data_IF_936077103393
#
_entry.id   IF_936077103393
#
_cell.length_a   1.000
_cell.length_b   1.000
_cell.length_c   1.000
_cell.angle_alpha   90.00
_cell.angle_beta   90.00
_cell.angle_gamma   90.00
#
_symmetry.space_group_name_H-M   'P 1'
#
loop_
_entity.id
_entity.type
_entity.pdbx_description
1 polymer ?
#
# COMPACT_ATOMS: atom_id res chain seq x y z
N UNK A 1 19.21 9.49 -6.68
CA UNK A 1 19.86 7.99 -7.12
C UNK A 1 20.81 7.68 -5.75
N UNK A 2 21.32 6.67 -5.29
CA UNK A 2 22.01 5.88 -4.33
C UNK A 2 23.53 5.96 -4.98
N UNK A 3 24.79 6.21 -3.97
CA UNK A 3 25.92 6.06 -4.72
C UNK A 3 25.96 4.46 -5.73
N UNK A 4 26.12 5.08 -6.67
CA UNK A 4 26.52 3.00 -7.24
C UNK A 4 27.99 2.93 -7.45
N UNK A 5 28.54 3.60 -6.54
CA UNK A 5 30.28 2.93 -6.41
C UNK A 5 30.38 1.61 -5.95
N UNK A 6 28.89 1.09 -5.02
CA UNK A 6 28.96 -0.43 -4.41
C UNK A 6 28.28 -1.14 -5.07
N UNK A 7 28.90 -2.27 -5.40
CA UNK A 7 28.21 -3.34 -5.68
C UNK A 7 26.84 -3.59 -5.35
N UNK A 8 26.46 -3.64 -3.80
CA UNK A 8 25.89 -3.73 -3.06
C UNK A 8 24.77 -3.23 -3.01
N UNK A 9 25.01 -1.63 -3.26
CA UNK A 9 24.16 -0.81 -3.61
C UNK A 9 23.42 -0.98 -4.94
N UNK A 10 23.76 -0.82 -6.10
CA UNK A 10 23.52 -1.40 -7.25
C UNK A 10 22.60 -2.49 -7.23
N UNK A 11 23.33 -3.65 -6.65
CA UNK A 11 21.82 -5.19 -6.20
C UNK A 11 20.82 -3.97 -5.68
N UNK A 12 20.71 -3.69 -4.50
CA UNK A 12 19.93 -3.09 -3.70
C UNK A 12 19.04 -2.41 -4.73
N UNK A 13 19.39 -1.40 -5.33
CA UNK A 13 18.73 -0.05 -6.30
C UNK A 13 18.18 -1.12 -7.07
N UNK A 14 18.60 -2.21 -8.09
CA UNK A 14 18.14 -2.71 -9.04
C UNK A 14 17.05 -3.54 -8.19
N UNK A 15 16.43 -4.40 -6.93
CA UNK A 15 15.45 -4.91 -6.37
C UNK A 15 14.61 -3.71 -5.83
N UNK A 16 15.00 -2.24 -5.58
CA UNK A 16 13.87 -1.36 -5.68
C UNK A 16 12.64 -1.15 -7.04
N UNK A 17 13.88 -0.67 -7.86
CA UNK A 17 13.39 -0.67 -9.17
C UNK A 17 12.58 -1.58 -9.90
N UNK A 18 12.61 -3.29 -10.06
CA UNK A 18 11.98 -4.46 -10.36
C UNK A 18 10.50 -4.27 -9.07
N UNK A 19 10.25 -3.97 -8.29
CA UNK A 19 9.51 -3.48 -7.28
C UNK A 19 8.35 -2.31 -7.86
N UNK A 20 9.34 -1.39 -8.18
CA UNK A 20 8.31 0.39 -8.73
C UNK A 20 8.29 -0.64 -9.95
N UNK A 21 8.97 -1.26 -10.83
CA UNK A 21 8.08 -1.40 -12.49
C UNK A 21 6.72 -2.16 -11.79
N UNK A 22 6.67 -3.02 -11.42
CA UNK A 22 5.52 -3.89 -10.72
C UNK A 22 4.17 -3.39 -10.40
N UNK A 23 4.50 -2.26 -9.41
CA UNK A 23 3.37 -1.48 -9.12
C UNK A 23 3.05 -0.58 -10.07
N UNK A 24 3.95 0.19 -11.04
CA UNK A 24 3.85 1.00 -11.77
C UNK A 24 2.90 0.50 -12.54
N UNK A 25 3.73 -0.53 -13.31
CA UNK A 25 2.70 -1.39 -14.22
C UNK A 25 0.91 -2.25 -13.84
N UNK A 26 0.68 -2.53 -13.04
CA UNK A 26 -0.08 -2.63 -12.23
C UNK A 26 -1.52 -1.50 -12.00
N UNK A 27 -0.81 -0.26 -11.43
CA UNK A 27 -1.39 1.28 -11.80
C UNK A 27 -2.07 1.78 -13.05
N UNK A 28 -0.96 1.08 -13.92
CA UNK A 28 -1.53 1.70 -15.66
C UNK A 28 -2.57 0.45 -16.09
N UNK A 29 -2.41 -0.46 -15.76
CA UNK A 29 -3.26 -1.94 -16.31
C UNK A 29 -4.63 -1.64 -15.20
N UNK A 30 -4.88 -1.05 -14.18
CA UNK A 30 -5.65 -1.04 -13.46
C UNK A 30 -6.69 0.46 -13.69
N UNK A 31 -5.83 1.45 -14.95
CA UNK A 31 -6.12 2.98 -14.86
C UNK A 31 -6.03 3.85 -13.46
N UNK A 32 -5.23 3.48 -12.94
CA UNK A 32 -5.42 4.33 -11.49
C UNK A 32 -4.08 5.10 -11.85
N UNK A 33 -4.08 6.31 -11.25
CA UNK A 33 -3.40 7.83 -11.64
C UNK A 33 -1.50 6.69 -11.61
N UNK A 34 -0.44 7.74 -12.14
CA UNK A 34 -0.73 8.29 -12.58
C UNK A 34 -1.10 9.36 -13.64
N UNK A 35 -2.32 8.06 -14.63
CA UNK A 35 -2.91 8.55 -15.53
C UNK A 35 -4.56 8.65 -14.98
N UNK A 36 -4.79 9.75 -14.34
CA UNK A 36 -6.31 9.55 -14.29
C UNK A 36 -6.76 10.87 -15.39
N UNK A 37 -7.25 10.63 -16.17
CA UNK A 37 -8.17 11.48 -16.84
C UNK A 37 -8.59 12.61 -16.38
N UNK A 38 -7.81 14.16 -16.97
CA UNK A 38 -8.74 15.45 -16.48
C UNK A 38 -8.46 15.83 -14.86
N UNK A 39 -7.16 15.28 -14.64
CA UNK A 39 -6.57 16.60 -13.39
C UNK A 39 -5.75 17.32 -14.48
N UNK A 40 -6.45 18.80 -14.56
CA UNK A 40 -5.91 19.60 -15.08
C UNK A 40 -4.64 20.68 -14.23
N UNK A 41 -4.25 19.64 -13.17
CA UNK A 41 -3.25 19.68 -12.46
C UNK A 41 -2.55 18.76 -12.22
N UNK A 42 -1.43 18.46 -12.78
CA UNK A 42 -0.43 17.15 -13.26
C UNK A 42 0.12 16.80 -11.69
N UNK A 43 -0.17 15.67 -10.76
CA UNK A 43 0.02 15.18 -10.03
C UNK A 43 1.33 14.32 -10.22
N UNK A 44 2.48 14.70 -10.02
CA UNK A 44 3.35 13.62 -10.57
C UNK A 44 3.85 12.22 -9.89
N UNK A 45 3.75 11.39 -9.90
CA UNK A 45 4.41 10.31 -9.02
C UNK A 45 5.48 10.31 -9.45
N UNK A 46 6.44 10.37 -8.43
CA UNK A 46 8.10 10.24 -8.28
C UNK A 46 8.82 9.40 -7.16
N UNK A 47 9.46 8.45 -7.80
CA UNK A 47 10.10 7.86 -6.72
C UNK A 47 11.68 8.12 -6.44
N UNK A 48 12.22 8.25 -5.43
CA UNK A 48 13.53 8.61 -4.85
C UNK A 48 14.24 7.67 -3.69
N UNK A 49 15.45 6.30 -4.10
CA UNK A 49 15.88 5.76 -3.47
C UNK A 49 17.25 6.14 -2.34
N UNK A 50 17.05 6.43 -1.84
CA UNK A 50 18.46 7.03 -0.98
C UNK A 50 18.85 6.36 0.44
N UNK A 51 19.49 6.53 0.75
CA UNK A 51 20.32 5.69 1.85
C UNK A 51 20.72 6.38 2.81
N UNK A 52 20.78 5.92 3.93
CA UNK A 52 20.90 6.65 5.48
C UNK A 52 22.47 7.17 5.31
N UNK A 53 22.73 8.52 5.41
CA UNK A 53 24.29 9.06 5.26
C UNK A 53 24.50 9.65 6.59
N UNK A 54 25.44 10.33 6.63
CA UNK A 54 26.13 10.68 7.77
C UNK A 54 26.47 12.32 7.29
N UNK A 55 25.82 13.23 8.49
CA UNK A 55 25.79 14.85 7.68
C UNK A 55 27.76 15.16 7.92
N UNK A 56 27.36 16.39 7.96
CA UNK A 56 28.93 17.21 7.95
C UNK A 56 29.85 17.13 9.08
N UNK A 57 28.56 16.92 10.41
CA UNK A 57 29.27 17.10 11.75
C UNK A 57 29.94 15.21 12.08
N UNK A 58 29.26 13.88 10.94
CA UNK A 58 29.67 12.64 11.38
C UNK A 58 28.14 12.25 12.32
N UNK A 59 27.24 13.27 11.97
CA UNK A 59 25.77 12.38 12.97
C UNK A 59 25.45 11.56 11.53
N UNK A 60 24.51 10.43 12.17
CA UNK A 60 23.53 9.83 11.29
C UNK A 60 22.20 10.87 10.96
N UNK A 61 22.43 10.85 9.62
CA UNK A 61 20.97 11.08 8.86
C UNK A 61 20.37 10.24 8.32
N UNK A 62 19.47 9.92 9.13
CA UNK A 62 18.37 8.41 8.72
C UNK A 62 17.19 9.44 7.41
N UNK A 63 17.65 8.36 6.12
CA UNK A 63 16.27 8.38 5.25
C UNK A 63 14.61 7.88 6.14
N UNK A 64 13.67 8.85 6.42
CA UNK A 64 12.54 8.40 6.52
C UNK A 64 12.02 7.69 5.25
N UNK A 65 11.24 6.62 5.20
CA UNK A 65 10.39 6.43 3.88
C UNK A 65 9.03 7.08 4.05
N UNK A 66 8.43 7.71 3.20
CA UNK A 66 7.31 8.24 2.99
C UNK A 66 7.06 8.73 1.44
N UNK A 67 5.61 9.24 1.66
CA UNK A 67 5.15 10.23 0.48
C UNK A 67 5.14 11.75 0.83
N UNK A 68 5.80 12.64 0.04
CA UNK A 68 5.27 13.89 -0.06
C UNK A 68 4.87 14.67 -1.15
N UNK A 69 3.74 14.87 -1.45
CA UNK A 69 3.50 15.82 -2.47
C UNK A 69 3.96 14.91 -4.04
N UNK A 70 3.94 13.87 -4.26
CA UNK A 70 3.64 13.16 -4.92
C UNK A 70 5.20 12.32 -5.34
N UNK A 71 6.41 12.65 -4.25
CA UNK A 71 7.24 11.95 -4.20
C UNK A 71 7.56 11.04 -2.91
N UNK A 72 7.93 9.89 -3.31
CA UNK A 72 7.75 8.71 -2.74
C UNK A 72 9.22 8.30 -2.67
N UNK A 73 9.71 8.79 -1.14
CA UNK A 73 10.66 8.41 -0.54
C UNK A 73 10.79 6.96 -0.10
N UNK A 74 11.77 6.09 -0.30
CA UNK A 74 12.24 4.72 0.17
C UNK A 74 13.60 4.74 0.48
N UNK A 75 13.84 4.13 1.49
CA UNK A 75 15.44 4.01 2.31
C UNK A 75 16.12 2.72 1.24
N UNK A 76 16.87 3.06 0.99
CA UNK A 76 17.39 1.77 0.63
C UNK A 76 18.08 0.69 0.74
N UNK A 77 17.80 0.72 2.30
CA UNK A 77 18.16 -0.28 3.10
C UNK A 77 17.02 -1.43 3.40
N UNK A 78 15.57 -0.78 2.89
CA UNK A 78 14.79 -1.93 2.95
C UNK A 78 15.05 -2.96 1.83
N UNK A 79 15.71 -2.34 1.25
CA UNK A 79 16.16 -3.83 -0.39
C UNK A 79 17.13 -5.28 0.61
N UNK A 80 17.50 -4.78 1.57
CA UNK A 80 18.23 -5.84 2.50
C UNK A 80 16.98 -6.53 3.15
N UNK A 81 17.12 -7.94 2.87
CA UNK A 81 15.84 -8.82 3.45
C UNK A 81 16.49 -9.20 5.06
N UNK A 82 17.44 -8.90 5.22
CA UNK A 82 17.71 -9.27 6.83
C UNK A 82 17.20 -7.75 7.66
N UNK A 83 17.97 -7.14 6.93
CA UNK A 83 17.13 -6.11 7.49
C UNK A 83 15.28 -5.48 7.36
N UNK A 84 14.49 -5.83 6.46
CA UNK A 84 13.26 -5.79 6.20
C UNK A 84 13.00 -6.63 7.65
N UNK A 85 13.25 -7.87 7.68
CA UNK A 85 13.12 -9.23 8.64
C UNK A 85 13.09 -8.76 9.92
N UNK A 86 14.54 -7.90 10.25
CA UNK A 86 14.01 -7.39 11.48
C UNK A 86 12.99 -6.18 12.14
N UNK A 87 13.34 -5.52 10.45
CA UNK A 87 12.26 -4.00 10.91
C UNK A 87 10.94 -5.15 11.46
N UNK A 88 10.04 -5.88 10.37
CA UNK A 88 9.27 -6.49 10.02
C UNK A 88 8.66 -7.10 11.83
N UNK A 89 9.33 -7.82 12.70
CA UNK A 89 9.39 -8.28 13.83
C UNK A 89 9.48 -7.15 15.14
N UNK A 90 10.26 -5.99 14.64
CA UNK A 90 10.17 -4.80 15.50
C UNK A 90 8.53 -4.03 15.52
N UNK A 91 7.99 -3.66 14.26
CA UNK A 91 6.47 -3.79 14.22
C UNK A 91 6.02 -4.29 14.05
N UNK A 92 5.64 -5.76 14.06
CA UNK A 92 4.88 -6.60 14.58
C UNK A 92 3.91 -6.84 13.75
N UNK A 93 4.54 -6.40 12.26
CA UNK A 93 4.19 -6.47 10.84
C UNK A 93 4.00 -8.11 10.65
N UNK A 94 3.03 -8.75 10.10
CA UNK A 94 2.34 -9.89 9.49
C UNK A 94 3.53 -10.62 8.38
N UNK A 95 3.61 -9.48 7.81
CA UNK A 95 4.40 -9.56 5.88
C UNK A 95 5.19 -7.90 5.96
N UNK A 96 6.76 -8.12 5.73
CA UNK A 96 7.15 -6.68 4.81
C UNK A 96 8.16 -6.59 3.87
N UNK A 97 7.22 -6.44 2.48
CA UNK A 97 7.53 -6.76 1.40
C UNK A 97 8.48 -5.15 1.05
N UNK A 98 8.80 -5.23 -0.35
CA UNK A 98 9.73 -3.54 -0.84
C UNK A 98 8.21 -3.68 -1.78
N UNK A 99 7.41 -4.67 -2.46
CA UNK A 99 6.02 -3.93 -3.38
C UNK A 99 5.20 -3.59 -2.35
N UNK A 100 4.69 -4.33 -1.08
CA UNK A 100 4.09 -3.74 0.17
C UNK A 100 4.17 -2.18 0.34
N UNK A 101 5.31 -2.19 0.76
CA UNK A 101 5.83 -0.65 0.86
C UNK A 101 5.13 0.72 -0.32
N UNK A 102 5.40 0.22 -1.15
CA UNK A 102 5.21 0.90 -2.33
C UNK A 102 3.85 0.89 -2.84
N UNK A 103 3.16 0.24 -2.26
CA UNK A 103 1.84 0.13 -2.69
C UNK A 103 1.01 0.86 -1.14
N UNK A 104 1.59 0.85 -0.30
CA UNK A 104 1.20 1.64 0.77
C UNK A 104 1.19 3.09 0.59
N UNK A 105 2.71 3.37 0.13
CA UNK A 105 3.21 4.81 -0.27
C UNK A 105 2.36 5.13 -1.23
N UNK A 106 2.09 4.11 -2.26
CA UNK A 106 0.74 4.91 -3.99
C UNK A 106 -0.49 5.59 -2.67
N UNK A 107 -0.72 4.41 -1.67
CA UNK A 107 -1.86 4.58 -1.35
C UNK A 107 -2.37 6.32 -0.84
N UNK A 108 -1.46 6.68 0.17
CA UNK A 108 -1.05 8.21 0.40
C UNK A 108 -1.04 9.21 -1.17
N UNK A 109 0.23 8.66 -1.88
CA UNK A 109 -0.31 9.21 -3.29
C UNK A 109 -1.84 9.08 -4.07
N UNK A 110 -2.26 8.52 -3.99
CA UNK A 110 -3.55 8.12 -4.83
C UNK A 110 -4.78 8.89 -3.57
N UNK A 111 -4.55 9.24 -2.33
CA UNK A 111 -5.09 9.93 -1.47
C UNK A 111 -4.95 11.50 -1.60
N UNK A 112 -3.87 12.08 -2.09
CA UNK A 112 -3.49 12.93 -2.00
C UNK A 112 -3.93 13.65 -3.31
N UNK A 113 -3.87 12.87 -4.39
CA UNK A 113 -4.16 13.11 -6.30
C UNK A 113 -5.33 13.22 -6.10
N UNK A 114 -5.73 12.24 -5.58
CA UNK A 114 -7.89 11.86 -6.08
C UNK A 114 -8.66 11.65 -5.04
N UNK A 115 -8.42 10.43 -4.04
CA UNK A 115 -9.58 10.50 -3.04
C UNK A 115 -10.27 11.27 -2.42
N UNK A 116 -9.00 11.85 -1.62
CA UNK A 116 -9.75 13.31 -0.80
C UNK A 116 -10.59 14.30 -1.48
N UNK A 117 -10.37 14.17 -3.27
CA UNK A 117 -10.90 15.58 -3.94
C UNK A 117 -12.37 15.36 -4.38
N UNK A 118 -12.59 13.75 -4.88
CA UNK A 118 -13.38 13.31 -5.59
C UNK A 118 -14.64 12.39 -4.79
N UNK A 119 -14.65 11.84 -3.65
CA UNK A 119 -15.74 11.19 -3.06
C UNK A 119 -15.55 11.57 -1.04
N UNK A 120 -15.21 12.54 -0.90
CA UNK A 120 -14.97 12.65 -0.14
C UNK A 120 -16.22 12.79 1.20
N UNK A 121 -17.02 12.79 1.19
CA UNK A 121 -18.51 12.01 1.56
C UNK A 121 -18.12 10.78 2.21
N UNK A 122 -18.01 9.74 1.60
CA UNK A 122 -17.60 8.16 1.70
C UNK A 122 -16.92 8.36 2.28
N UNK A 123 -15.25 8.54 2.02
CA UNK A 123 -13.82 8.70 2.37
C UNK A 123 -14.62 9.13 4.17
N UNK A 124 -14.91 9.69 4.35
CA UNK A 124 -14.91 10.65 6.14
C UNK A 124 -15.61 9.58 6.75
N UNK A 125 -16.81 9.01 6.05
CA UNK A 125 -17.68 7.47 6.57
C UNK A 125 -16.65 6.77 6.80
N UNK A 126 -15.87 6.19 5.70
CA UNK A 126 -14.70 4.90 5.40
C UNK A 126 -14.00 4.92 6.60
N UNK A 127 -13.25 5.82 6.46
CA UNK A 127 -11.97 6.32 7.25
C UNK A 127 -12.00 7.18 8.09
N UNK A 128 -12.44 8.12 8.36
CA UNK A 128 -12.67 9.57 9.23
C UNK A 128 -12.47 10.62 8.52
N UNK A 129 -12.45 12.02 9.11
CA UNK A 129 -11.83 12.89 8.81
C UNK A 129 -10.19 13.04 8.90
N UNK A 130 -8.92 13.02 7.78
CA UNK A 130 -7.91 13.32 8.46
C UNK A 130 -6.97 14.50 9.06
N UNK A 131 -7.95 15.30 8.19
CA UNK A 131 -7.57 16.85 9.53
C UNK A 131 -8.27 17.03 10.82
N UNK A 132 -9.15 16.33 11.22
CA UNK A 132 -9.75 16.59 12.93
C UNK A 132 -8.38 15.55 13.83
N UNK A 133 -7.41 15.17 13.14
CA UNK A 133 -6.80 14.24 14.52
C UNK A 133 -5.45 14.78 13.67
N UNK A 134 -4.32 15.20 14.65
CA UNK A 134 -3.20 15.41 14.58
C UNK A 134 -2.25 14.15 14.36
N UNK A 135 -1.57 14.30 13.26
CA UNK A 135 -0.69 13.11 12.70
C UNK A 135 -0.17 12.61 13.89
N UNK A 136 1.27 13.40 14.26
CA UNK A 136 1.89 13.37 15.30
C UNK A 136 1.35 12.73 16.41
N UNK A 137 0.67 13.64 16.73
CA UNK A 137 -0.02 13.23 18.38
C UNK A 137 -1.04 11.80 18.21
N UNK A 138 -1.61 11.65 16.90
CA UNK A 138 -2.18 9.81 17.17
C UNK A 138 -0.79 8.91 16.68
N UNK A 139 0.04 9.20 15.96
CA UNK A 139 1.11 8.67 16.21
C UNK A 139 1.73 7.90 17.16
N UNK A 140 2.31 9.47 17.99
CA UNK A 140 2.42 8.57 19.80
C UNK A 140 1.85 8.10 20.79
N UNK A 141 0.67 8.73 20.50
CA UNK A 141 -0.89 7.55 20.71
C UNK A 141 -0.91 6.13 20.84
N UNK A 142 -0.71 6.14 19.13
CA UNK A 142 -0.77 4.23 19.09
C UNK A 142 0.74 3.70 19.24
N UNK A 143 2.13 4.31 19.32
CA UNK A 143 3.13 3.14 20.30
C UNK A 143 2.79 3.65 21.55
N UNK A 144 2.13 4.56 22.43
CA UNK A 144 1.73 4.45 23.60
C UNK A 144 0.76 3.06 24.08
N UNK A 145 -0.04 3.56 23.17
CA UNK A 145 -1.29 3.02 23.71
C UNK A 145 -1.74 1.17 23.08
N UNK A 146 -0.99 0.83 21.99
CA UNK A 146 -1.29 0.24 20.68
C UNK A 146 -2.60 0.46 20.20
N UNK A 147 -3.42 -0.33 19.20
CA UNK A 147 -4.26 -0.50 19.01
C UNK A 147 -5.53 -1.05 19.64
N UNK A 148 -6.94 -0.30 19.23
CA UNK A 148 -8.43 -0.71 20.15
C UNK A 148 -7.85 -2.41 20.02
N UNK A 149 -8.57 -3.22 20.83
CA UNK A 149 -8.65 -4.74 21.15
C UNK A 149 -9.47 -5.33 20.00
N UNK A 150 -10.74 -4.37 19.22
CA UNK A 150 -11.48 -4.71 18.19
C UNK A 150 -11.11 -5.02 16.44
N UNK A 151 -9.77 -3.91 16.77
CA UNK A 151 -9.27 -2.93 15.26
C UNK A 151 -9.41 -4.35 14.20
N UNK A 152 -9.44 -5.67 14.65
CA UNK A 152 -9.82 -6.28 13.11
C UNK A 152 -10.76 -6.60 13.23
N UNK A 153 -11.69 -6.33 13.33
CA UNK A 153 -13.07 -6.03 12.96
C UNK A 153 -13.27 -5.03 11.76
N UNK A 154 -12.15 -4.21 11.78
CA UNK A 154 -12.65 -3.02 10.96
C UNK A 154 -11.47 -2.41 10.26
N UNK A 155 -10.44 -2.67 10.79
CA UNK A 155 -8.99 -1.93 10.25
C UNK A 155 -8.05 -3.47 9.36
N UNK A 156 -7.90 -3.15 8.05
CA UNK A 156 -6.52 -4.10 7.48
C UNK A 156 -5.57 -4.64 8.53
N UNK A 157 -5.18 -3.90 9.46
CA UNK A 157 -3.84 -3.94 10.01
C UNK A 157 -3.82 -2.96 11.40
N UNK A 158 -3.18 -3.91 12.36
CA UNK A 158 -3.41 -2.56 13.26
C UNK A 158 -2.65 -1.35 13.80
N UNK A 159 -1.84 -0.95 12.49
CA UNK A 159 -1.30 0.60 11.84
C UNK A 159 -2.00 1.02 10.88
N UNK A 160 -3.30 0.28 10.43
CA UNK A 160 -4.25 1.16 9.91
C UNK A 160 -4.74 2.28 10.83
N UNK A 161 -5.31 1.76 11.99
CA UNK A 161 -5.88 2.50 13.52
C UNK A 161 -5.18 3.63 13.49
N UNK A 162 -3.98 3.70 13.41
CA UNK A 162 -3.17 5.21 13.95
C UNK A 162 -3.58 6.48 13.15
N UNK A 163 -4.10 6.41 12.28
CA UNK A 163 -4.54 7.68 11.23
C UNK A 163 -5.65 7.35 10.08
N UNK A 164 -6.22 8.50 9.97
CA UNK A 164 -7.50 7.94 8.77
C UNK A 164 -6.75 7.92 7.03
N UNK A 165 -5.98 8.30 7.60
CA UNK A 165 -4.41 8.93 5.72
C UNK A 165 -3.85 6.94 5.85
N UNK A 166 -3.80 6.42 7.30
CA UNK A 166 -2.74 5.22 7.28
C UNK A 166 -3.76 4.45 7.19
N UNK A 167 -4.97 4.38 7.38
CA UNK A 167 -6.58 3.36 7.12
C UNK A 167 -6.63 3.17 5.63
N UNK A 168 -6.53 4.97 5.00
CA UNK A 168 -6.42 4.84 3.55
C UNK A 168 -5.50 3.76 2.70
N UNK A 169 -4.23 4.25 3.00
CA UNK A 169 -3.25 3.71 2.93
C UNK A 169 -2.99 2.36 2.75
N UNK A 170 -2.77 1.72 3.93
CA UNK A 170 -3.14 0.18 4.44
C UNK A 170 -3.92 -0.51 3.33
N UNK A 171 -5.41 0.18 3.50
CA UNK A 171 -6.45 -0.57 2.51
C UNK A 171 -6.19 -0.42 1.12
N UNK A 172 -5.77 0.67 0.51
CA UNK A 172 -4.90 0.73 -0.81
C UNK A 172 -3.73 -0.37 -1.04
N UNK A 173 -3.12 -0.72 -0.09
CA UNK A 173 -2.11 -1.57 -0.09
C UNK A 173 -2.59 -3.36 -0.49
N UNK A 174 -3.63 -3.29 0.24
CA UNK A 174 -4.72 -4.72 0.31
C UNK A 174 -5.21 -5.21 -0.86
N UNK A 175 -5.79 -3.91 -1.21
CA UNK A 175 -6.21 -3.78 -2.05
C UNK A 175 -5.68 -4.18 -3.33
N UNK A 176 -4.54 -3.53 -3.73
CA UNK A 176 -3.93 -4.03 -4.84
C UNK A 176 -3.49 -5.39 -4.55
N UNK A 177 -3.06 -6.00 -3.25
CA UNK A 177 -2.25 -7.32 -3.64
C UNK A 177 -3.36 -8.18 -3.52
N UNK A 178 -4.91 -7.99 -3.52
CA UNK A 178 -6.28 -8.84 -3.62
C UNK A 178 -5.94 -8.68 -5.88
N UNK A 179 -5.84 -7.59 -6.33
CA UNK A 179 -5.90 -7.29 -7.52
C UNK A 179 -4.23 -7.75 -8.30
N UNK A 180 -3.52 -7.81 -7.84
CA UNK A 180 -2.01 -8.37 -8.11
C UNK A 180 -2.64 -10.16 -8.16
N UNK A 181 -2.75 -10.41 -7.74
CA UNK A 181 -3.51 -12.17 -7.21
C UNK A 181 -4.74 -12.81 -8.34
N UNK A 182 -5.67 -11.55 -8.36
CA UNK A 182 -6.53 -11.58 -9.33
C UNK A 182 -5.99 -11.67 -11.03
N UNK A 183 -5.37 -10.70 -11.37
CA UNK A 183 -4.55 -11.07 -12.63
C UNK A 183 -3.46 -11.72 -12.85
N UNK A 184 -2.80 -12.54 -11.79
CA UNK A 184 -1.89 -13.82 -11.62
C UNK A 184 -2.91 -14.72 -12.00
N UNK A 185 -4.37 -14.61 -11.28
CA UNK A 185 -4.93 -16.10 -12.25
C UNK A 185 -5.88 -16.04 -12.46
N UNK A 186 -6.22 -15.06 -13.48
CA UNK A 186 -6.80 -15.05 -14.93
C UNK A 186 -5.62 -14.92 -15.97
N UNK A 187 -4.56 -14.70 -15.84
CA UNK A 187 -3.54 -14.37 -16.87
C UNK A 187 -2.54 -15.89 -16.96
N UNK A 188 -2.11 -16.50 -15.63
CA UNK A 188 -1.47 -17.56 -15.99
C UNK A 188 -2.68 -18.46 -15.74
N UNK A 189 -3.56 -18.91 -14.51
CA UNK A 189 -4.32 -19.81 -14.16
C UNK A 189 -5.39 -19.84 -14.92
N UNK A 190 -5.68 -19.08 -15.99
CA UNK A 190 -7.25 -19.17 -16.99
C UNK A 190 -8.28 -18.81 -16.13
N UNK A 191 -8.28 -18.43 -14.86
CA UNK A 191 -9.52 -18.16 -14.20
C UNK A 191 -10.30 -16.73 -14.79
N UNK A 192 -11.76 -16.42 -15.11
CA UNK A 192 -12.53 -15.73 -15.45
C UNK A 192 -13.18 -14.38 -13.93
N UNK A 193 -12.01 -13.55 -13.40
CA UNK A 193 -12.37 -12.81 -12.34
C UNK A 193 -12.75 -11.52 -13.47
N UNK A 194 -14.23 -10.84 -12.72
CA UNK A 194 -14.23 -9.76 -13.42
C UNK A 194 -13.80 -8.47 -12.25
N UNK A 195 -12.45 -7.93 -13.06
CA UNK A 195 -11.93 -6.77 -12.47
C UNK A 195 -11.84 -5.19 -13.21
N UNK A 196 -13.36 -5.51 -13.44
CA UNK A 196 -13.58 -3.92 -14.30
C UNK A 196 -13.68 -3.16 -13.03
N UNK A 197 -13.79 -1.87 -13.27
CA UNK A 197 -14.23 -0.81 -12.70
C UNK A 197 -15.77 -1.00 -11.85
N UNK A 198 -16.89 -1.89 -12.65
CA UNK A 198 -17.90 -1.89 -12.37
C UNK A 198 -18.14 -2.76 -12.12
N UNK A 199 -17.13 -3.71 -11.72
CA UNK A 199 -17.45 -4.98 -11.55
C UNK A 199 -18.36 -5.07 -9.68
N UNK A 200 -18.37 -6.35 -8.93
CA UNK A 200 -18.95 -6.71 -8.14
C UNK A 200 -17.79 -6.68 -7.27
N UNK A 201 -17.34 -5.93 -6.38
CA UNK A 201 -15.78 -6.23 -5.96
C UNK A 201 -16.12 -7.25 -4.55
N UNK A 202 -17.48 -7.35 -3.75
CA UNK A 202 -17.70 -8.60 -3.00
C UNK A 202 -17.61 -9.67 -3.63
N UNK A 203 -18.12 -10.38 -5.18
CA UNK A 203 -17.76 -11.23 -5.84
C UNK A 203 -16.10 -10.96 -5.68
N UNK A 204 -15.78 -10.73 -6.24
CA UNK A 204 -14.34 -10.38 -6.39
C UNK A 204 -12.87 -10.87 -5.10
N UNK A 205 -13.68 -10.41 -4.08
CA UNK A 205 -12.69 -10.46 -3.01
C UNK A 205 -13.50 -11.99 -2.40
N UNK A 206 -14.08 -12.49 -2.50
CA UNK A 206 -15.00 -13.44 -2.16
C UNK A 206 -13.52 -14.83 -3.37
N UNK A 207 -13.45 -14.35 -4.61
CA UNK A 207 -13.35 -15.59 -5.39
C UNK A 207 -10.89 -15.22 -5.04
N UNK A 208 -11.18 -13.71 -4.81
CA UNK A 208 -9.37 -14.28 -4.49
C UNK A 208 -9.63 -14.98 -3.41
N UNK A 209 -10.14 -14.94 -2.34
CA UNK A 209 -9.88 -15.36 -0.73
C UNK A 209 -10.30 -16.88 -1.14
N UNK A 210 -10.66 -17.89 -2.07
CA UNK A 210 -10.66 -19.29 -2.20
C UNK A 210 -9.91 -19.17 -3.14
N UNK A 211 -8.29 -18.67 -3.62
CA UNK A 211 -7.34 -18.77 -4.04
C UNK A 211 -6.39 -18.60 -2.68
N UNK A 212 -6.42 -17.51 -2.23
CA UNK A 212 -5.83 -17.05 -0.35
C UNK A 212 -5.34 -18.66 -0.20
N UNK A 213 -6.71 -19.35 0.18
CA UNK A 213 -7.13 -20.07 1.15
C UNK A 213 -6.29 -21.28 0.18
N UNK A 214 -6.14 -21.61 -0.47
CA UNK A 214 -6.10 -23.34 -1.23
C UNK A 214 -4.01 -22.93 -1.27
N UNK A 215 -3.90 -21.22 -1.56
CA UNK A 215 -1.69 -21.41 -1.61
C UNK A 215 -1.71 -21.13 0.25
N UNK A 216 -2.55 -20.72 0.60
CA UNK A 216 -2.05 -20.67 2.70
C UNK A 216 -2.06 -21.85 2.45
N UNK A 217 -2.62 -22.94 2.32
CA UNK A 217 -2.36 -24.29 3.05
C UNK A 217 -1.29 -25.03 2.00
N UNK A 218 -0.81 -24.69 1.12
CA UNK A 218 0.13 -25.55 0.33
C UNK A 218 1.50 -24.23 1.12
N UNK A 219 1.40 -23.26 1.60
CA UNK A 219 2.25 -22.70 2.60
C UNK A 219 2.19 -22.85 3.65
N UNK A 220 1.56 -23.34 4.43
CA UNK A 220 1.43 -24.45 5.59
C UNK A 220 1.99 -25.44 5.35
N UNK A 221 1.73 -26.17 4.52
CA UNK A 221 2.54 -27.65 4.53
C UNK A 221 3.87 -27.20 4.37
N UNK A 222 4.29 -26.24 3.84
CA UNK A 222 5.92 -26.09 3.95
C UNK A 222 6.51 -25.39 4.99
N UNK A 223 5.81 -24.94 6.08
CA UNK A 223 6.19 -24.21 6.89
C UNK A 223 6.59 -22.44 6.75
N UNK A 224 5.59 -21.80 5.63
CA UNK A 224 5.83 -20.80 4.76
C UNK A 224 4.65 -20.04 5.83
N UNK A 225 4.54 -18.66 5.70
CA UNK A 225 3.11 -17.26 6.24
C UNK A 225 2.16 -17.51 5.08
N UNK A 226 1.29 -17.40 5.23
CA UNK A 226 -0.37 -17.48 4.13
C UNK A 226 -0.04 -16.24 3.26
N UNK A 227 -0.69 -16.38 2.09
CA UNK A 227 -0.47 -15.77 0.79
C UNK A 227 -0.54 -14.33 0.94
N UNK A 228 -2.06 -14.42 1.86
CA UNK A 228 -2.36 -12.69 2.36
C UNK A 228 -2.87 -12.55 3.59
N UNK A 229 -2.32 -12.57 4.61
CA UNK A 229 -2.17 -12.48 5.70
C UNK A 229 -3.20 -11.83 6.72
N UNK A 230 -3.85 -10.54 5.89
CA UNK A 230 -4.72 -9.90 7.14
C UNK A 230 -5.96 -10.44 7.04
N UNK A 231 -6.90 -10.32 7.56
CA UNK A 231 -8.75 -10.38 7.33
C UNK A 231 -9.27 -9.39 7.15
N UNK A 232 -10.21 -9.69 6.36
CA UNK A 232 -11.45 -8.81 5.59
C UNK A 232 -12.52 -9.17 5.65
N UNK A 233 -12.61 -8.29 7.26
CA UNK A 233 -14.42 -7.98 7.12
C UNK A 233 -15.43 -7.28 6.76
N UNK A 234 -16.78 -7.65 6.96
CA UNK A 234 -17.54 -6.84 6.14
C UNK A 234 -16.98 -5.16 5.74
N UNK A 235 -16.65 -4.62 7.00
CA UNK A 235 -16.03 -3.27 7.03
C UNK A 235 -14.58 -3.07 6.32
N UNK A 236 -14.17 -4.19 6.27
CA UNK A 236 -12.82 -4.10 5.28
C UNK A 236 -13.08 -3.99 4.49
N UNK A 237 -14.18 -4.95 3.63
CA UNK A 237 -14.51 -5.12 2.44
C UNK A 237 -15.41 -4.02 1.78
N UNK A 238 -15.79 -2.84 2.63
CA UNK A 238 -16.84 -1.89 2.21
C UNK A 238 -15.70 -0.81 1.79
N UNK A 239 -14.60 -0.86 2.66
CA UNK A 239 -13.25 0.16 2.41
C UNK A 239 -12.50 0.24 0.72
N UNK A 240 -12.65 -1.81 0.63
CA UNK A 240 -11.71 -2.06 -0.20
C UNK A 240 -12.93 -1.92 -1.71
N UNK A 241 -13.95 -1.81 -1.59
CA UNK A 241 -15.33 -1.28 -2.88
C UNK A 241 -15.29 0.01 -2.89
N UNK A 242 -14.63 1.20 -2.20
CA UNK A 242 -14.70 2.52 -2.07
C UNK A 242 -13.62 2.79 -2.80
N UNK A 243 -12.34 1.58 -2.52
CA UNK A 243 -10.94 1.66 -3.38
C UNK A 243 -11.47 1.82 -4.84
N UNK A 244 -11.98 0.31 -4.53
CA UNK A 244 -12.65 -0.43 -6.61
C UNK A 244 -13.15 0.91 -6.69
N UNK A 245 -14.24 1.44 -6.57
CA UNK A 245 -15.26 2.55 -7.32
C UNK A 245 -14.19 3.89 -7.48
N UNK A 246 -13.32 4.15 -6.93
CA UNK A 246 -12.46 5.20 -7.43
C UNK A 246 -12.43 5.76 -8.56
N UNK A 247 -11.91 3.95 -9.22
CA UNK A 247 -11.90 3.63 -10.74
C UNK A 247 -12.79 3.81 -12.08
N UNK A 248 -13.91 3.80 -11.26
CA UNK A 248 -15.30 4.70 -12.06
C UNK A 248 -15.55 6.16 -12.14
N UNK A 249 -14.62 6.75 -10.97
CA UNK A 249 -15.25 8.22 -10.85
C UNK A 249 -14.38 8.96 -12.17
N UNK A 250 -15.08 9.83 -12.21
CA UNK A 250 -14.49 11.11 -13.30
C UNK A 250 -14.42 12.12 -12.75
N UNK A 251 -13.31 13.09 -12.85
CA UNK A 251 -13.59 14.34 -12.11
C UNK A 251 -14.07 14.73 -13.23
N UNK A 252 -15.29 15.70 -12.28
CA UNK A 252 -15.75 16.62 -13.39
C UNK A 252 -15.40 18.41 -13.91
N UNK A 253 -15.59 18.62 -14.95
CA UNK A 253 -14.87 20.11 -15.26
C UNK A 253 -14.80 21.19 -14.07
N UNK A 254 -13.85 21.26 -13.80
CA UNK A 254 -14.32 22.55 -12.39
C UNK A 254 -14.52 23.95 -13.32
#
# INVERSE_FOLDING_TARGET
TPALSSATNVARWGALEAAKRRVLLQLEELGLPPFVEDLNETHPLKFQFIEDSLDSTGQPRRVTTGHRDGLITINLAEADSVHRERVRVQMREPQRTLIGHMRHEVGHYIDWSWASRVATKDYHRLFGDPQAVDYAAAMELHYQQGPPADWAQSHVSAYATMHPWEDFAETVNVYLDILAIAMTASDVGGRALDMSPRGDTQQLVSQVLDIVIEVSEYNYDLGLSALLPESLPPAVIEKLAYVHGLRSIKMGPH
#
